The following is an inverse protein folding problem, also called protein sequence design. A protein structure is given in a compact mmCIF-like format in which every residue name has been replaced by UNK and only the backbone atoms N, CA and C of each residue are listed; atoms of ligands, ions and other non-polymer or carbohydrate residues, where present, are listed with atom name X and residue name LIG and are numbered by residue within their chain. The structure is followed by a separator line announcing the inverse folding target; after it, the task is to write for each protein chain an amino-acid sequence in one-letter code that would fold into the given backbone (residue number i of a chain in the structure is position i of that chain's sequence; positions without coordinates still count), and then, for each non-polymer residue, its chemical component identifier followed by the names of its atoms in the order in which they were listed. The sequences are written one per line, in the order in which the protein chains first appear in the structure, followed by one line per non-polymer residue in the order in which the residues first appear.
data_IF_450597075607
#
_entry.id   IF_450597075607
#
_cell.length_a   1.000
_cell.length_b   1.000
_cell.length_c   1.000
_cell.angle_alpha   90.00
_cell.angle_beta   90.00
_cell.angle_gamma   90.00
#
_symmetry.space_group_name_H-M   'P 1'
#
loop_
_entity.id
_entity.type
_entity.pdbx_description
1 polymer ?
#
# COMPACT_ATOMS: atom_id res chain seq x y z
N UNK A 1 -8.86 7.67 -16.35
CA UNK A 1 -8.47 7.69 -15.02
C UNK A 1 -6.89 7.70 -14.67
N UNK A 2 -6.13 7.54 -15.19
CA UNK A 2 -4.44 7.66 -14.81
C UNK A 2 -4.63 9.70 -14.99
N UNK A 3 -4.55 10.02 -15.68
CA UNK A 3 -4.41 11.68 -16.24
C UNK A 3 -5.05 12.64 -14.63
N UNK A 4 -6.87 12.11 -14.69
CA UNK A 4 -7.59 12.45 -13.57
C UNK A 4 -7.16 11.97 -12.19
N UNK A 5 -6.38 11.05 -11.72
CA UNK A 5 -5.62 10.59 -10.53
C UNK A 5 -4.68 11.53 -10.47
N UNK A 6 -3.90 11.62 -11.33
CA UNK A 6 -2.72 12.17 -10.80
C UNK A 6 -2.86 14.08 -11.00
N UNK A 7 -3.68 14.55 -11.34
CA UNK A 7 -3.86 16.05 -11.80
C UNK A 7 -5.39 16.28 -10.55
N UNK A 8 -6.04 15.73 -9.77
CA UNK A 8 -6.65 16.10 -9.00
C UNK A 8 -5.92 16.23 -7.71
N UNK A 9 -6.62 16.98 -6.53
CA UNK A 9 -6.00 17.32 -5.51
C UNK A 9 -6.18 16.34 -5.18
N UNK A 10 -5.08 15.20 -3.96
CA UNK A 10 -4.94 14.32 -3.17
C UNK A 10 -5.01 12.99 -3.89
N UNK A 11 -5.22 12.69 -4.85
CA UNK A 11 -5.34 11.79 -5.67
C UNK A 11 -6.44 10.73 -5.95
N UNK A 12 -7.61 11.51 -5.63
CA UNK A 12 -8.85 10.89 -5.09
C UNK A 12 -9.57 10.81 -6.44
N UNK A 13 -9.19 10.31 -7.89
CA UNK A 13 -10.14 9.99 -9.33
C UNK A 13 -11.16 9.83 -8.84
N UNK A 14 -11.97 8.65 -8.28
CA UNK A 14 -13.03 8.26 -8.33
C UNK A 14 -13.94 9.19 -7.83
N UNK A 15 -13.73 9.97 -6.36
CA UNK A 15 -14.68 10.90 -5.85
C UNK A 15 -14.68 12.30 -5.94
N UNK A 16 -14.27 12.62 -7.39
CA UNK A 16 -13.46 14.29 -7.83
C UNK A 16 -14.56 14.90 -8.35
N UNK A 17 -15.46 16.13 -8.02
CA UNK A 17 -15.87 17.05 -8.72
C UNK A 17 -15.46 17.56 -9.37
N UNK A 18 -16.10 18.49 -10.18
CA UNK A 18 -15.30 19.18 -11.22
C UNK A 18 -14.35 20.49 -10.58
N UNK A 19 -14.44 20.51 -9.37
CA UNK A 19 -13.59 21.24 -8.46
C UNK A 19 -12.52 20.85 -7.94
N UNK A 20 -12.18 20.10 -7.93
CA UNK A 20 -11.01 19.44 -7.13
C UNK A 20 -9.72 19.15 -8.31
N UNK A 21 -9.94 19.91 -9.49
CA UNK A 21 -8.32 20.04 -10.23
C UNK A 21 -6.96 20.47 -9.21
N UNK A 22 -5.99 19.78 -9.02
CA UNK A 22 -5.00 20.77 -8.52
C UNK A 22 -4.24 21.92 -9.29
N UNK A 23 -4.42 22.82 -8.96
CA UNK A 23 -3.81 24.37 -9.15
C UNK A 23 -2.40 24.21 -8.18
N UNK A 24 -1.69 25.15 -8.34
CA UNK A 24 -0.26 25.84 -7.39
C UNK A 24 -0.10 26.82 -8.07
N UNK A 25 -0.13 28.17 -7.37
CA UNK A 25 0.38 29.34 -7.61
C UNK A 25 1.32 29.98 -6.77
N UNK A 26 1.74 29.11 -5.34
CA UNK A 26 3.05 29.62 -4.80
C UNK A 26 3.74 28.25 -4.59
N UNK A 27 4.02 27.57 -5.38
CA UNK A 27 5.00 26.82 -4.63
C UNK A 27 5.32 25.94 -6.85
N UNK A 28 6.64 26.23 -6.75
CA UNK A 28 7.70 26.00 -8.00
C UNK A 28 8.45 25.06 -7.52
N UNK A 29 9.16 23.75 -8.46
CA UNK A 29 10.07 22.54 -8.70
C UNK A 29 9.68 22.86 -9.78
N UNK A 30 11.63 22.33 -10.07
CA UNK A 30 11.90 21.76 -11.32
C UNK A 30 11.73 23.33 -12.45
N UNK A 31 11.73 24.47 -11.54
CA UNK A 31 11.30 25.94 -12.75
C UNK A 31 10.05 25.52 -13.19
N UNK A 32 8.95 25.27 -12.97
CA UNK A 32 7.56 24.87 -12.73
C UNK A 32 6.66 24.66 -11.81
N UNK A 33 5.49 25.04 -12.39
CA UNK A 33 4.09 24.81 -11.20
C UNK A 33 4.65 23.34 -10.52
N UNK A 34 4.60 23.32 -9.17
CA UNK A 34 4.47 22.29 -8.30
C UNK A 34 3.75 21.28 -8.79
N UNK A 35 2.54 21.27 -9.37
CA UNK A 35 1.15 20.66 -9.75
C UNK A 35 1.68 19.64 -11.06
N UNK A 36 2.44 20.73 -12.05
CA UNK A 36 3.12 19.95 -13.14
C UNK A 36 4.53 19.28 -13.04
N UNK A 37 5.04 19.79 -12.06
CA UNK A 37 6.39 19.20 -11.76
C UNK A 37 6.08 17.45 -11.11
N UNK A 38 4.87 17.44 -10.15
CA UNK A 38 4.77 16.17 -10.15
C UNK A 38 3.65 15.10 -11.21
N UNK A 39 3.12 15.84 -12.07
CA UNK A 39 2.31 15.39 -12.87
C UNK A 39 3.33 14.81 -13.83
N UNK A 40 4.62 15.32 -14.13
CA UNK A 40 5.53 14.91 -15.25
C UNK A 40 6.41 13.99 -14.08
N UNK A 41 6.72 14.10 -12.97
CA UNK A 41 7.48 12.59 -12.27
C UNK A 41 6.32 11.54 -12.61
N UNK A 42 5.01 11.46 -12.53
CA UNK A 42 4.28 10.52 -12.72
C UNK A 42 4.48 9.60 -13.64
N UNK A 43 4.35 10.57 -15.36
CA UNK A 43 4.88 10.16 -16.59
C UNK A 43 6.17 9.37 -16.48
N UNK A 44 6.99 10.01 -15.91
CA UNK A 44 8.25 9.41 -16.19
C UNK A 44 8.41 8.27 -15.72
N UNK A 45 7.69 7.41 -14.88
CA UNK A 45 8.08 6.89 -14.44
C UNK A 45 6.48 5.45 -15.05
N UNK A 46 5.85 5.49 -15.82
CA UNK A 46 4.49 4.96 -16.65
C UNK A 46 6.01 3.59 -16.99
N UNK A 47 6.95 4.06 -18.08
CA UNK A 47 7.46 2.72 -18.41
C UNK A 47 8.07 1.63 -17.39
N UNK A 48 8.43 2.07 -16.07
CA UNK A 48 8.73 1.18 -15.19
C UNK A 48 7.20 0.25 -14.83
N UNK A 49 6.23 0.88 -14.56
CA UNK A 49 5.05 0.50 -14.27
C UNK A 49 4.79 -0.55 -15.54
N UNK A 50 5.00 -0.30 -16.69
CA UNK A 50 4.60 -1.38 -17.47
C UNK A 50 5.56 -2.21 -17.42
N UNK A 51 6.72 -2.28 -17.61
CA UNK A 51 7.76 -3.43 -17.38
C UNK A 51 7.11 -4.37 -16.85
N UNK A 52 6.68 -3.62 -15.12
CA UNK A 52 6.35 -4.35 -14.09
C UNK A 52 5.44 -5.11 -14.34
N UNK A 53 4.35 -4.63 -14.97
CA UNK A 53 2.42 -4.95 -15.45
C UNK A 53 2.88 -5.90 -16.04
N UNK A 54 3.76 -6.04 -17.09
CA UNK A 54 4.04 -7.31 -18.61
C UNK A 54 3.59 -8.46 -18.17
N UNK A 55 4.17 -9.40 -16.74
CA UNK A 55 3.96 -10.19 -15.96
C UNK A 55 3.11 -10.93 -15.39
N UNK A 56 1.63 -9.98 -15.10
CA UNK A 56 0.94 -9.85 -14.24
C UNK A 56 -0.29 -10.20 -15.28
N UNK A 57 -1.15 -10.52 -14.55
CA UNK A 57 -2.67 -11.29 -14.64
C UNK A 57 -3.53 -10.18 -14.08
N UNK A 58 -4.66 -9.32 -14.49
CA UNK A 58 -5.16 -8.43 -13.83
C UNK A 58 -6.96 -8.76 -13.34
N UNK A 59 -7.69 -9.33 -12.65
CA UNK A 59 -8.79 -9.33 -12.62
C UNK A 59 -9.56 -8.40 -11.28
N UNK A 60 -10.77 -8.26 -11.84
CA UNK A 60 -11.85 -7.66 -11.02
C UNK A 60 -12.94 -9.05 -10.76
N UNK A 61 -13.00 -9.40 -9.20
CA UNK A 61 -13.15 -10.82 -9.10
C UNK A 61 -13.63 -10.66 -7.19
N UNK A 62 -14.76 -11.32 -6.64
CA UNK A 62 -14.65 -11.82 -5.26
C UNK A 62 -13.06 -12.25 -5.20
N UNK A 63 -12.59 -11.57 -3.67
CA UNK A 63 -11.21 -12.56 -3.69
C UNK A 63 -10.80 -13.91 -3.09
N UNK A 64 -12.53 -14.33 -2.35
CA UNK A 64 -12.17 -15.58 -2.42
C UNK A 64 -12.30 -16.10 -3.14
N UNK A 65 -12.90 -16.23 -4.64
CA UNK A 65 -12.74 -16.83 -5.48
C UNK A 65 -11.52 -16.99 -6.21
N UNK A 66 -10.47 -16.10 -6.21
CA UNK A 66 -9.10 -15.85 -6.76
C UNK A 66 -8.37 -16.60 -5.63
N UNK A 67 -8.85 -16.45 -4.36
CA UNK A 67 -8.02 -17.02 -3.67
C UNK A 67 -8.27 -18.69 -3.67
N UNK A 68 -9.26 -19.24 -4.23
CA UNK A 68 -9.41 -20.79 -4.56
C UNK A 68 -9.04 -21.32 -5.66
N UNK A 69 -8.75 -20.60 -6.82
CA UNK A 69 -8.70 -20.61 -8.09
C UNK A 69 -7.10 -21.20 -8.11
N UNK A 70 -6.65 -20.21 -7.48
CA UNK A 70 -4.84 -19.93 -7.32
C UNK A 70 -3.94 -20.83 -6.30
N UNK A 71 -4.96 -21.21 -5.60
CA UNK A 71 -4.70 -21.89 -4.74
C UNK A 71 -3.38 -23.27 -4.75
N UNK A 72 -2.33 -23.52 -4.53
CA UNK A 72 -1.38 -24.29 -4.63
C UNK A 72 -0.13 -24.32 -3.80
N UNK A 73 0.66 -25.21 -3.64
CA UNK A 73 1.52 -25.32 -2.81
C UNK A 73 2.71 -24.37 -2.74
N UNK A 74 2.81 -24.11 -4.38
CA UNK A 74 3.88 -22.69 -4.82
C UNK A 74 3.38 -21.42 -4.91
N UNK A 75 2.23 -21.31 -4.37
CA UNK A 75 1.45 -19.86 -4.54
C UNK A 75 1.37 -19.01 -3.31
N UNK A 76 1.65 -17.84 -3.40
CA UNK A 76 2.28 -17.20 -2.38
C UNK A 76 0.86 -15.89 -2.34
N UNK A 77 -0.50 -16.10 -1.65
CA UNK A 77 -1.15 -14.74 -1.43
C UNK A 77 -0.88 -13.75 -0.37
N UNK A 78 -0.87 -12.29 -0.91
CA UNK A 78 -0.35 -11.38 -0.11
C UNK A 78 -2.05 -10.99 -0.21
N UNK A 79 -2.14 -10.44 1.17
CA UNK A 79 -3.65 -9.98 1.49
C UNK A 79 -3.64 -8.66 1.71
N UNK A 80 -4.41 -7.47 1.40
CA UNK A 80 -4.51 -6.21 2.19
C UNK A 80 -5.70 -5.81 2.68
N UNK A 81 -6.59 -6.55 3.00
CA UNK A 81 -8.13 -6.00 3.12
C UNK A 81 -8.29 -4.71 3.46
N UNK A 82 -9.82 -4.00 3.14
CA UNK A 82 -9.79 -3.17 3.78
C UNK A 82 -10.21 -3.17 5.22
N UNK A 83 -9.26 -2.27 6.15
CA UNK A 83 -9.39 -2.72 7.95
C UNK A 83 -10.24 -2.78 8.50
N UNK A 84 -10.90 -2.91 9.66
CA UNK A 84 -11.71 -3.08 10.27
C UNK A 84 -12.17 -1.68 11.26
N UNK A 85 -13.37 -1.37 11.08
CA UNK A 85 -13.96 -0.08 11.74
C UNK A 85 -13.55 -0.01 12.75
N UNK A 86 -12.85 -0.95 13.69
CA UNK A 86 -12.46 -0.76 14.78
C UNK A 86 -11.01 -0.45 14.77
N UNK A 87 -10.21 -0.22 13.94
CA UNK A 87 -9.17 -0.14 13.86
C UNK A 87 -9.14 1.33 13.09
N UNK A 88 -9.72 2.03 13.22
CA UNK A 88 -10.47 3.29 11.86
C UNK A 88 -10.81 4.10 12.88
N UNK A 89 -10.56 5.02 12.79
CA UNK A 89 -11.05 6.69 13.12
C UNK A 89 -12.28 7.47 12.02
N UNK A 90 -12.55 7.02 10.69
CA UNK A 90 -12.88 7.73 10.38
C UNK A 90 -13.95 6.02 9.12
N UNK A 91 -15.08 6.20 9.11
CA UNK A 91 -16.25 5.65 8.37
C UNK A 91 -16.88 5.46 7.07
N UNK A 92 -15.42 5.52 6.48
CA UNK A 92 -16.08 6.04 5.23
C UNK A 92 -14.38 6.17 4.04
N UNK A 93 -13.61 5.71 4.80
CA UNK A 93 -12.73 5.58 3.63
C UNK A 93 -12.15 5.15 2.68
N UNK A 94 -13.68 3.92 2.17
CA UNK A 94 -13.33 2.86 1.15
C UNK A 94 -14.52 2.71 0.67
N UNK A 95 -15.00 3.17 -0.92
CA UNK A 95 -15.84 3.10 -1.44
C UNK A 95 -16.77 1.56 -1.27
N UNK A 96 -15.83 0.61 -1.07
CA UNK A 96 -16.27 -0.92 -0.16
C UNK A 96 -15.63 -1.15 0.81
N UNK A 97 -16.60 -1.61 1.93
CA UNK A 97 -16.30 -1.94 3.12
C UNK A 97 -16.32 -3.11 3.54
N UNK A 98 -15.73 -4.22 4.55
CA UNK A 98 -15.90 -5.40 5.17
C UNK A 98 -15.88 -5.32 6.26
N UNK A 99 -17.42 -6.25 6.41
CA UNK A 99 -17.95 -6.23 7.68
C UNK A 99 -17.22 -7.78 8.43
N UNK A 100 -17.34 -7.34 9.98
CA UNK A 100 -16.35 -8.56 10.63
C UNK A 100 -16.83 -9.65 10.17
N UNK A 101 -18.07 -10.11 9.84
CA UNK A 101 -18.54 -11.32 9.08
C UNK A 101 -17.37 -11.96 8.53
N UNK A 102 -17.35 -11.01 6.96
CA UNK A 102 -16.33 -10.63 5.76
C UNK A 102 -14.88 -11.25 5.91
N UNK A 103 -14.74 -10.28 6.97
CA UNK A 103 -12.97 -10.76 7.29
C UNK A 103 -12.98 -11.80 8.29
N UNK A 104 -14.48 -12.61 8.90
CA UNK A 104 -14.39 -13.91 9.42
C UNK A 104 -14.22 -14.91 8.47
N UNK A 105 -14.97 -14.82 7.01
CA UNK A 105 -15.27 -15.68 5.74
C UNK A 105 -14.06 -15.83 5.20
N UNK A 106 -13.13 -14.53 5.36
CA UNK A 106 -12.09 -14.28 4.44
C UNK A 106 -10.62 -15.28 5.57
N UNK A 107 -10.61 -15.13 6.86
CA UNK A 107 -9.80 -15.49 7.33
C UNK A 107 -9.73 -17.53 7.59
N UNK A 108 -11.40 -17.94 7.76
CA UNK A 108 -11.21 -18.72 7.09
C UNK A 108 -10.80 -19.73 5.88
N UNK A 109 -10.94 -19.11 4.91
CA UNK A 109 -10.40 -19.50 3.38
C UNK A 109 -8.88 -19.41 3.50
N UNK A 110 -8.38 -18.48 4.07
CA UNK A 110 -7.26 -18.23 4.21
C UNK A 110 -6.36 -19.42 5.18
N UNK A 111 -7.37 -20.21 6.39
CA UNK A 111 -6.66 -20.96 6.91
C UNK A 111 -6.46 -22.29 5.97
N UNK A 112 -8.01 -22.02 5.04
CA UNK A 112 -7.62 -23.49 4.47
C UNK A 112 -6.67 -23.62 2.93
N UNK A 113 -5.99 -22.80 2.57
CA UNK A 113 -5.08 -22.61 1.68
C UNK A 113 -4.33 -23.64 1.66
N UNK A 114 -3.53 -24.33 0.36
CA UNK A 114 -2.16 -24.51 0.77
C UNK A 114 -0.84 -24.16 0.73
N UNK A 115 -1.18 -22.69 -0.30
CA UNK A 115 0.15 -22.26 -0.49
C UNK A 115 0.43 -20.88 1.02
N UNK A 116 1.25 -20.57 0.65
CA UNK A 116 1.94 -19.50 1.38
C UNK A 116 0.79 -17.85 1.95
N UNK A 117 0.96 -17.39 2.98
CA UNK A 117 -0.33 -16.30 3.44
C UNK A 117 0.59 -15.41 3.78
N UNK A 118 0.43 -14.11 3.74
CA UNK A 118 0.49 -12.81 4.28
C UNK A 118 -0.81 -12.21 4.23
N UNK A 119 -1.20 -11.06 5.69
CA UNK A 119 -2.30 -10.67 5.70
C UNK A 119 -1.72 -9.54 6.42
N UNK A 120 -1.59 -8.00 5.52
CA UNK A 120 -1.80 -6.55 6.46
C UNK A 120 -3.03 -5.82 6.87
N UNK A 121 -2.52 -5.45 8.06
CA UNK A 121 -3.32 -5.42 8.51
C UNK A 121 -3.13 -3.89 9.57
N UNK A 122 -4.21 -3.08 10.59
CA UNK A 122 -4.01 -2.67 11.88
C UNK A 122 -4.42 -3.56 13.08
N UNK A 123 -3.50 -3.67 14.05
CA UNK A 123 -3.42 -4.60 15.04
C UNK A 123 -5.17 -4.20 15.72
N UNK A 124 -6.17 -4.86 15.66
CA UNK A 124 -6.94 -4.86 16.76
C UNK A 124 -7.61 -6.03 17.30
N UNK A 125 -8.64 -6.25 17.60
CA UNK A 125 -8.93 -7.44 18.76
C UNK A 125 -9.52 -8.09 17.47
N UNK A 126 -10.20 -7.87 16.62
CA UNK A 126 -10.46 -8.90 15.49
C UNK A 126 -9.28 -9.68 15.06
N UNK A 127 -8.50 -8.70 14.46
CA UNK A 127 -7.30 -9.58 14.03
C UNK A 127 -6.36 -10.52 14.60
N UNK A 128 -6.00 -9.90 15.69
CA UNK A 128 -5.63 -10.62 16.60
C UNK A 128 -6.48 -11.94 17.33
N UNK A 129 -7.69 -11.86 16.81
CA UNK A 129 -8.40 -13.27 17.24
C UNK A 129 -8.40 -13.96 15.65
N UNK A 130 -8.90 -13.47 15.02
CA UNK A 130 -8.76 -14.43 13.53
C UNK A 130 -7.73 -15.00 12.83
N UNK A 131 -6.55 -14.37 13.77
CA UNK A 131 -4.86 -14.58 12.87
C UNK A 131 -4.00 -15.29 14.32
N UNK A 132 -4.23 -15.83 15.26
CA UNK A 132 -3.78 -16.24 16.55
C UNK A 132 -2.91 -17.10 16.61
N UNK A 133 -2.83 -17.97 15.58
CA UNK A 133 -1.92 -18.95 15.92
C UNK A 133 -0.81 -19.04 14.41
N UNK A 134 -1.18 -17.48 13.87
CA UNK A 134 -0.05 -17.08 12.99
C UNK A 134 1.13 -16.67 13.28
N UNK A 135 2.22 -16.10 12.41
CA UNK A 135 3.21 -15.71 12.56
C UNK A 135 2.94 -14.10 12.81
N UNK A 136 3.24 -13.56 13.42
CA UNK A 136 3.03 -11.90 13.68
C UNK A 136 4.21 -11.42 13.74
N UNK A 137 4.60 -9.79 12.53
CA UNK A 137 5.47 -8.84 12.66
C UNK A 137 4.94 -8.16 12.64
N UNK A 138 5.48 -6.75 13.87
CA UNK A 138 4.83 -6.06 13.81
C UNK A 138 5.67 -4.82 13.45
N UNK A 139 5.00 -3.18 12.34
CA UNK A 139 6.02 -2.17 12.19
C UNK A 139 6.23 -1.57 13.23
N UNK A 140 7.07 -0.11 13.16
CA UNK A 140 7.14 0.43 14.02
C UNK A 140 5.94 1.50 14.08
N UNK A 141 5.42 1.99 15.59
CA UNK A 141 4.08 2.29 15.78
C UNK A 141 4.38 3.53 15.28
N UNK A 142 3.15 4.13 14.53
CA UNK A 142 2.85 5.51 13.65
C UNK A 142 2.27 6.59 14.91
N UNK A 143 2.07 7.77 15.19
CA UNK A 143 1.16 8.21 15.64
C UNK A 143 0.70 9.23 14.32
N UNK A 144 -0.56 8.49 14.16
CA UNK A 144 -2.17 8.84 12.82
C UNK A 144 -2.37 10.49 14.07
N UNK A 145 -1.77 11.51 12.52
CA UNK A 145 -2.90 12.83 13.19
C UNK A 145 -4.07 13.27 12.86
N UNK A 146 -4.52 11.63 11.77
CA UNK A 146 -6.08 12.11 11.39
C UNK A 146 -6.77 11.98 13.02
N UNK A 147 -6.81 10.75 13.70
CA UNK A 147 -7.66 10.06 14.89
C UNK A 147 -6.66 9.57 15.82
N UNK A 148 -6.34 10.67 16.79
CA UNK A 148 -5.56 10.74 18.36
C UNK A 148 -5.43 9.31 19.26
N UNK A 149 -4.94 8.74 17.86
CA UNK A 149 -4.35 7.05 18.96
C UNK A 149 -3.14 6.21 18.07
N UNK A 150 -2.75 6.07 18.53
CA UNK A 150 -1.33 5.11 17.90
C UNK A 150 -2.15 4.05 17.22
N UNK A 151 -1.18 3.95 16.23
CA UNK A 151 -1.68 2.45 15.05
C UNK A 151 -0.44 2.11 14.99
N UNK A 152 -0.41 0.57 15.33
CA UNK A 152 0.49 -0.40 14.64
C UNK A 152 0.08 -1.44 13.29
N UNK A 153 0.62 -1.16 12.16
CA UNK A 153 0.68 -1.82 11.20
C UNK A 153 1.01 -3.16 11.59
N UNK A 154 0.77 -4.40 11.13
CA UNK A 154 1.59 -5.08 11.34
C UNK A 154 0.92 -6.75 10.45
N UNK A 155 1.82 -7.38 10.29
CA UNK A 155 1.29 -8.61 8.92
C UNK A 155 1.53 -9.89 9.69
N UNK A 156 0.41 -10.62 9.28
CA UNK A 156 0.29 -12.22 10.18
C UNK A 156 0.77 -13.04 8.65
N UNK A 157 1.77 -13.80 9.11
CA UNK A 157 1.80 -15.20 7.89
C UNK A 157 1.96 -16.55 8.67
N UNK A 158 1.43 -17.15 7.79
CA UNK A 158 1.25 -18.98 8.37
C UNK A 158 2.70 -19.74 7.85
N UNK A 159 3.68 -19.21 7.49
CA UNK A 159 4.89 -19.74 6.99
C UNK A 159 6.06 -18.75 8.03
N UNK A 160 6.87 -19.54 7.95
CA UNK A 160 8.16 -19.23 8.52
C UNK A 160 9.40 -17.94 7.57
N UNK A 161 9.38 -16.71 7.94
CA UNK A 161 9.68 -15.64 7.08
C UNK A 161 11.27 -16.28 7.07
N UNK A 162 11.78 -16.96 8.00
CA UNK A 162 13.34 -16.88 7.96
C UNK A 162 13.42 -18.04 7.38
N UNK A 163 13.07 -18.73 6.59
CA UNK A 163 13.35 -20.13 6.19
C UNK A 163 13.25 -19.52 4.57
N UNK A 164 12.82 -18.50 4.28
CA UNK A 164 13.42 -17.81 3.05
C UNK A 164 13.92 -17.23 2.54
N UNK A 165 14.89 -16.97 3.52
CA UNK A 165 15.84 -15.96 4.14
C UNK A 165 17.49 -16.42 3.45
N UNK A 166 17.06 -18.16 3.43
CA UNK A 166 18.62 -18.54 3.12
C UNK A 166 18.51 -19.23 1.26
N UNK A 167 17.03 -19.43 0.79
CA UNK A 167 16.75 -20.47 -0.43
C UNK A 167 16.92 -19.26 -1.46
N UNK A 168 16.42 -17.64 -0.97
CA UNK A 168 16.43 -16.63 -2.19
C UNK A 168 17.64 -16.36 -2.69
N UNK A 169 18.97 -16.94 -2.60
CA UNK A 169 20.00 -16.47 -3.13
C UNK A 169 20.30 -16.73 -4.57
N UNK A 170 19.45 -17.52 -4.73
CA UNK A 170 19.10 -17.90 -6.32
C UNK A 170 18.09 -17.96 -7.05
N UNK A 171 18.20 -17.22 -7.71
CA UNK A 171 16.94 -16.87 -9.07
C UNK A 171 15.41 -15.79 -8.60
N UNK A 172 16.29 -14.67 -8.57
CA UNK A 172 15.69 -13.44 -8.60
C UNK A 172 16.33 -12.98 -10.32
N UNK A 173 16.12 -13.15 -11.21
CA UNK A 173 16.11 -12.86 -12.61
C UNK A 173 17.27 -12.12 -12.50
N UNK A 174 18.67 -12.73 -13.69
CA UNK A 174 19.89 -12.06 -13.62
C UNK A 174 19.72 -10.69 -14.58
N UNK A 175 19.14 -10.45 -14.47
CA UNK A 175 18.57 -9.18 -15.62
C UNK A 175 17.76 -7.79 -15.06
N UNK A 176 18.41 -7.25 -14.29
CA UNK A 176 18.05 -5.73 -13.75
C UNK A 176 17.29 -5.06 -12.66
N UNK A 177 17.79 -4.49 -12.09
CA UNK A 177 17.50 -3.08 -11.35
C UNK A 177 16.10 -3.41 -10.31
N UNK A 178 16.67 -3.59 -9.39
CA UNK A 178 16.23 -3.85 -7.90
C UNK A 178 16.56 -2.29 -7.61
N UNK A 179 16.48 -0.96 -7.76
CA UNK A 179 16.32 0.28 -7.22
C UNK A 179 15.53 0.32 -5.93
N UNK A 180 16.59 -0.35 -5.10
CA UNK A 180 16.28 0.29 -3.78
C UNK A 180 16.47 2.13 -3.98
N UNK A 181 15.83 3.25 -3.96
CA UNK A 181 15.20 4.55 -3.97
C UNK A 181 15.67 4.32 -2.47
N UNK A 182 17.55 4.45 -1.89
CA UNK A 182 17.99 5.33 -1.19
C UNK A 182 17.86 6.65 -1.65
N UNK A 183 16.85 7.24 -1.09
CA UNK A 183 16.64 8.64 -1.62
C UNK A 183 17.52 9.75 -0.74
N UNK A 184 18.58 9.86 -1.96
CA UNK A 184 20.19 11.06 -1.01
C UNK A 184 19.36 12.25 -0.75
N UNK A 185 19.84 12.14 0.95
CA UNK A 185 19.63 13.01 1.80
C UNK A 185 20.24 14.14 1.33
N UNK A 186 19.67 15.17 0.48
CA UNK A 186 20.25 16.37 0.01
C UNK A 186 19.50 17.47 -0.55
N UNK A 187 18.64 18.72 0.28
CA UNK A 187 20.07 19.87 0.89
C UNK A 187 19.31 20.63 1.81
N UNK A 188 20.07 21.08 2.42
CA UNK A 188 19.93 22.05 3.54
C UNK A 188 19.29 23.11 2.53
N UNK A 189 17.87 23.94 2.85
CA UNK A 189 17.97 25.12 2.87
C UNK A 189 18.26 26.34 3.37
N UNK A 190 19.32 27.24 3.45
CA UNK A 190 20.00 28.00 3.92
C UNK A 190 18.88 29.28 4.51
N UNK A 191 18.46 29.26 5.46
CA UNK A 191 17.77 30.44 6.45
C UNK A 191 18.22 31.95 5.82
N UNK A 192 17.77 32.14 5.07
CA UNK A 192 17.50 33.60 4.44
C UNK A 192 16.36 34.52 4.79
N UNK A 193 16.29 35.57 5.77
CA UNK A 193 14.94 35.98 6.54
C UNK A 193 14.39 36.47 7.86
N UNK A 194 16.24 37.35 7.97
CA UNK A 194 15.64 38.15 9.51
C UNK A 194 15.17 39.13 8.68
N UNK A 195 13.97 39.96 8.71
CA UNK A 195 13.58 41.05 8.61
C UNK A 195 12.59 41.47 9.92
N UNK A 196 13.43 42.12 11.04
CA UNK A 196 12.63 42.89 12.26
C UNK A 196 14.22 43.18 13.15
N UNK A 197 15.03 44.25 13.31
CA UNK A 197 13.55 45.76 13.53
C UNK A 197 15.22 46.61 12.69
#
# INVERSE_FOLDING_TARGET
FFVRARQTRTGLAQTSSEGRWAHCVLTSRACMAGAVSRWLGSVEGLPQIVQRLQRVQIENAPAIEVIRRYDSQSTLFYCDPPYPHEARGDSKAYSYEMTDGEHEELAEVLRSVQGAVAVSGYRCSLMDRLYRDWIRVDANTRLCNSSKGKRTESVWVNYDPESCSQTAAYNILPDKNLYLFERPARYDTRKHGKKRQ
#
